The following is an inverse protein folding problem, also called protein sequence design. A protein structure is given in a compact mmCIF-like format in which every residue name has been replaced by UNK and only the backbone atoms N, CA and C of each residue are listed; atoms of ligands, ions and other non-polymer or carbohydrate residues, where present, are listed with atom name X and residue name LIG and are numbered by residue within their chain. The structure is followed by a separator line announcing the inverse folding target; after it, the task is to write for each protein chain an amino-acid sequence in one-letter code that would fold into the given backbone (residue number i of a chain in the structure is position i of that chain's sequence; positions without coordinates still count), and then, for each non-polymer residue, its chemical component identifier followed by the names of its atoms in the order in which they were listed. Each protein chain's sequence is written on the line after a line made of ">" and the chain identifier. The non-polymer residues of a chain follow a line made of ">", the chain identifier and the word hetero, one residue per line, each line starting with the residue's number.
data_IF_003737357571
#
_entry.id   IF_003737357571
#
_cell.length_a   1.000
_cell.length_b   1.000
_cell.length_c   1.000
_cell.angle_alpha   90.00
_cell.angle_beta   90.00
_cell.angle_gamma   90.00
#
_symmetry.space_group_name_H-M   'P 1'
#
loop_
_entity.id
_entity.type
_entity.pdbx_description
1 polymer ?
#
# COMPACT_ATOMS: atom_id res chain seq x y z
N UNK A 1 -17.00 -0.51 -6.85
CA UNK A 1 -16.07 -1.18 -6.97
C UNK A 1 -15.17 -0.92 -5.37
N UNK A 2 -14.87 -1.51 -4.36
CA UNK A 2 -14.18 -1.05 -3.28
C UNK A 2 -12.69 -0.77 -3.52
N UNK A 3 -12.09 0.16 -2.44
CA UNK A 3 -10.88 0.66 -2.46
C UNK A 3 -9.85 -0.66 -2.82
N UNK A 4 -10.20 -1.76 -1.95
CA UNK A 4 -9.45 -3.27 -2.09
C UNK A 4 -9.86 -4.43 -3.58
N UNK A 5 -10.76 -3.96 -3.45
CA UNK A 5 -11.32 -4.55 -5.24
C UNK A 5 -10.19 -3.65 -6.18
N UNK A 6 -10.14 -2.71 -6.24
CA UNK A 6 -9.72 -1.87 -7.33
C UNK A 6 -7.87 -2.07 -7.02
N UNK A 7 -7.48 -1.99 -5.69
CA UNK A 7 -6.16 -2.45 -5.60
C UNK A 7 -5.92 -4.35 -6.13
N UNK A 8 -6.40 -5.00 -5.67
CA UNK A 8 -6.38 -6.07 -6.35
C UNK A 8 -6.09 -6.38 -7.93
N UNK A 9 -6.90 -5.66 -8.66
CA UNK A 9 -7.23 -5.58 -10.00
C UNK A 9 -5.88 -4.65 -10.29
N UNK A 10 -5.32 -4.13 -10.15
CA UNK A 10 -4.26 -2.99 -10.41
C UNK A 10 -2.63 -4.05 -9.92
N UNK A 11 -2.65 -4.44 -8.98
CA UNK A 11 -1.46 -5.65 -8.43
C UNK A 11 -1.51 -6.74 -9.28
N UNK A 12 -2.52 -7.23 -9.21
CA UNK A 12 -2.57 -8.90 -9.96
C UNK A 12 -2.75 -8.87 -11.64
N UNK A 13 -2.30 -7.35 -12.36
CA UNK A 13 -2.37 -7.36 -13.38
C UNK A 13 -1.08 -7.17 -13.90
N UNK A 14 -0.14 -7.09 -12.46
CA UNK A 14 1.50 -7.07 -13.21
C UNK A 14 1.92 -8.77 -13.35
N UNK A 15 2.86 -8.71 -14.10
CA UNK A 15 3.36 -10.18 -13.85
C UNK A 15 4.01 -10.71 -12.63
N UNK A 16 3.64 -11.98 -12.68
CA UNK A 16 4.40 -13.23 -11.36
C UNK A 16 3.66 -12.33 -10.02
N UNK A 17 2.88 -11.44 -10.14
CA UNK A 17 2.18 -10.99 -9.30
C UNK A 17 1.47 -11.93 -8.36
N UNK A 18 1.27 -11.77 -7.04
CA UNK A 18 0.81 -12.59 -6.38
C UNK A 18 -0.18 -12.46 -5.13
N UNK A 19 -1.06 -12.32 -4.55
CA UNK A 19 -1.67 -11.83 -3.18
C UNK A 19 -1.19 -12.42 -2.00
N UNK A 20 -1.02 -12.41 -0.30
CA UNK A 20 -0.76 -12.85 0.30
C UNK A 20 -1.57 -12.38 1.06
N UNK A 21 -1.78 -12.87 2.37
CA UNK A 21 -2.35 -11.85 3.58
C UNK A 21 -1.33 -12.08 4.47
N UNK A 22 -0.85 -10.68 5.46
CA UNK A 22 -0.23 -11.23 6.59
C UNK A 22 -0.69 -9.86 7.34
N UNK A 23 -0.51 -9.94 8.83
CA UNK A 23 -0.54 -9.62 9.47
C UNK A 23 -2.50 -9.05 9.62
N UNK A 24 -3.41 -9.98 9.15
CA UNK A 24 -4.58 -9.30 8.62
C UNK A 24 -5.13 -8.94 7.24
N UNK A 25 -3.97 -8.04 6.40
CA UNK A 25 -4.56 -7.37 5.74
C UNK A 25 -3.66 -8.36 4.34
N UNK A 26 -4.25 -7.61 3.15
CA UNK A 26 -3.79 -7.99 1.73
C UNK A 26 -2.76 -7.44 1.52
N UNK A 27 -1.27 -8.15 1.02
CA UNK A 27 -0.07 -7.91 0.63
C UNK A 27 0.22 -7.96 -1.04
N UNK A 28 1.10 -7.37 -1.60
CA UNK A 28 0.68 -7.78 -3.09
C UNK A 28 2.66 -8.30 -3.31
N UNK A 29 2.93 -9.08 -3.89
CA UNK A 29 4.24 -9.80 -4.09
C UNK A 29 4.60 -9.83 -5.43
N UNK A 30 5.89 -10.12 -5.77
CA UNK A 30 6.27 -10.49 -6.76
C UNK A 30 7.30 -11.63 -6.66
N UNK A 31 7.59 -12.61 -6.72
CA UNK A 31 8.92 -13.53 -6.16
C UNK A 31 9.33 -13.56 -4.71
N UNK A 32 8.00 -13.54 -3.78
CA UNK A 32 8.05 -13.18 -2.60
C UNK A 32 8.13 -11.81 -1.65
N UNK A 33 8.35 -10.83 -2.80
CA UNK A 33 9.04 -9.37 -2.38
C UNK A 33 7.93 -8.54 -2.30
N UNK A 34 7.43 -8.14 -1.09
CA UNK A 34 6.45 -6.90 -0.94
C UNK A 34 7.17 -5.89 -1.80
N UNK A 35 5.72 -5.80 -2.78
CA UNK A 35 5.55 -4.46 -3.46
C UNK A 35 4.27 -3.36 -3.32
N UNK A 36 3.06 -3.93 -2.61
CA UNK A 36 1.99 -2.65 -2.10
C UNK A 36 1.37 -3.77 -0.69
N UNK A 37 0.77 -3.17 -0.38
CA UNK A 37 -0.35 -3.74 0.65
C UNK A 37 -1.55 -2.91 1.04
N UNK A 38 -2.53 -3.22 1.01
CA UNK A 38 -3.54 -2.37 1.79
C UNK A 38 -3.80 -2.13 3.12
N UNK A 39 -4.04 -0.99 3.09
CA UNK A 39 -4.08 -0.78 4.64
C UNK A 39 -5.50 0.03 5.31
N UNK A 40 -5.89 -1.12 5.79
CA UNK A 40 -7.70 -0.98 6.19
C UNK A 40 -7.75 0.72 7.05
N UNK A 41 -8.99 0.92 7.22
CA UNK A 41 -9.18 2.79 8.03
C UNK A 41 -8.92 1.96 9.49
N UNK A 42 -9.74 0.89 9.50
CA UNK A 42 -9.89 0.37 10.31
C UNK A 42 -8.78 -0.31 11.53
N UNK A 43 -7.80 -0.02 11.06
CA UNK A 43 -6.07 -0.34 11.83
C UNK A 43 -5.43 0.84 11.79
N UNK A 44 -4.01 0.61 12.58
CA UNK A 44 -3.16 1.56 12.54
C UNK A 44 -2.22 2.00 11.75
N UNK A 45 -2.55 0.93 10.43
CA UNK A 45 -1.67 1.15 9.43
C UNK A 45 -2.33 2.35 8.41
N UNK A 46 -3.73 2.17 8.25
CA UNK A 46 -4.65 3.34 7.25
C UNK A 46 -4.94 4.60 7.79
N UNK A 47 -4.33 5.47 9.12
CA UNK A 47 -4.74 6.79 9.47
C UNK A 47 -5.72 6.84 9.49
N UNK A 48 -6.81 6.42 9.91
CA UNK A 48 -7.78 6.26 10.19
C UNK A 48 -9.06 6.02 8.69
N UNK A 49 -8.00 6.04 7.23
CA UNK A 49 -8.80 5.79 6.09
C UNK A 49 -7.99 4.91 5.51
N UNK A 50 -8.82 4.48 4.30
CA UNK A 50 -8.18 2.71 3.28
C UNK A 50 -7.03 3.94 2.53
N UNK A 51 -6.01 2.93 2.43
CA UNK A 51 -4.64 3.42 2.22
C UNK A 51 -4.28 2.05 1.68
N UNK A 52 -2.95 2.80 0.78
CA UNK A 52 -1.99 1.80 0.00
C UNK A 52 -0.36 1.78 0.28
N UNK A 53 0.18 1.55 1.46
CA UNK A 53 1.43 1.50 1.27
C UNK A 53 2.19 0.64 0.14
N UNK A 54 2.88 1.48 -0.47
CA UNK A 54 3.71 1.16 -1.88
C UNK A 54 5.37 1.28 -1.85
N UNK A 55 6.54 0.74 -2.86
CA UNK A 55 7.27 0.93 -2.59
C UNK A 55 7.78 2.38 -3.09
N UNK A 56 8.71 3.17 -2.42
CA UNK A 56 9.06 4.54 -3.35
C UNK A 56 11.18 4.19 -3.40
N UNK A 57 11.25 5.53 -4.45
CA UNK A 57 12.15 5.23 -4.76
C UNK A 57 13.14 6.32 -3.38
N UNK A 58 14.48 6.60 -3.03
CA UNK A 58 14.96 7.22 -2.23
C UNK A 58 14.26 8.42 -2.32
N UNK A 59 14.27 9.45 -1.36
CA UNK A 59 13.95 10.77 -1.74
C UNK A 59 12.27 11.58 -1.74
N UNK A 60 11.21 10.02 -2.52
CA UNK A 60 9.90 10.35 -3.34
C UNK A 60 9.15 10.48 -2.14
N UNK A 61 9.00 9.58 -1.11
CA UNK A 61 7.89 9.39 0.60
C UNK A 61 8.30 10.88 0.88
N UNK A 62 9.33 12.08 1.46
CA UNK A 62 9.31 12.94 1.66
C UNK A 62 9.03 14.12 0.64
N UNK A 63 9.12 13.98 -0.07
CA UNK A 63 8.86 14.74 -1.63
C UNK A 63 7.27 14.59 -1.55
N UNK A 64 6.90 13.63 -2.26
CA UNK A 64 5.02 13.37 -1.75
C UNK A 64 4.52 14.09 -0.31
N UNK A 65 5.05 13.75 0.52
CA UNK A 65 4.22 14.42 1.63
C UNK A 65 4.20 15.35 1.92
N UNK A 66 5.06 15.64 1.79
CA UNK A 66 5.57 18.04 1.43
C UNK A 66 5.07 18.25 0.47
N UNK A 67 4.87 18.04 -0.44
CA UNK A 67 3.44 18.22 -2.14
C UNK A 67 2.35 17.93 -1.50
N UNK A 68 1.91 16.53 -0.81
CA UNK A 68 0.60 17.41 -0.78
C UNK A 68 0.35 15.81 0.68
N UNK A 69 0.71 16.64 2.12
CA UNK A 69 0.04 15.99 3.30
C UNK A 69 -1.04 15.54 3.53
N UNK A 70 -2.41 15.94 2.89
CA UNK A 70 -3.52 15.52 3.25
C UNK A 70 -3.83 14.43 2.58
N UNK A 71 -3.11 13.56 1.29
CA UNK A 71 -2.65 12.52 0.80
C UNK A 71 -2.09 11.84 0.78
N UNK A 72 -0.75 12.19 1.01
CA UNK A 72 0.34 11.07 1.81
C UNK A 72 0.89 11.19 3.08
N UNK A 73 1.38 10.49 3.89
CA UNK A 73 1.43 10.15 4.70
C UNK A 73 2.95 9.51 4.91
N UNK A 74 3.45 9.26 6.52
CA UNK A 74 4.37 8.56 6.69
C UNK A 74 4.42 7.21 7.36
N UNK A 75 3.98 5.84 6.78
CA UNK A 75 3.37 4.77 7.41
C UNK A 75 4.29 4.69 9.15
N UNK A 76 3.89 4.14 9.71
CA UNK A 76 4.71 3.55 11.22
C UNK A 76 6.10 2.61 11.16
N UNK A 77 6.05 2.14 10.34
CA UNK A 77 7.32 1.00 9.91
C UNK A 77 7.91 1.06 8.76
N UNK A 78 8.15 2.43 8.15
CA UNK A 78 9.00 2.52 6.87
C UNK A 78 10.18 3.51 7.04
#
# INVERSE_FOLDING_TARGET
>A
MSPLARLRKLCLALPEAHEVEAWGEPTFRVRNKLFAMYAAAGNHHGSGRPAVWCKAAPGNQSLMVRAAPARFFVPPYV
#
